data_IF_367512278052
#
_entry.id   IF_367512278052
#
_cell.length_a   1.000
_cell.length_b   1.000
_cell.length_c   1.000
_cell.angle_alpha   90.00
_cell.angle_beta   90.00
_cell.angle_gamma   90.00
#
_symmetry.space_group_name_H-M   'P 1'
#
loop_
_entity.id
_entity.type
_entity.pdbx_description
1 polymer ?
#
# COMPACT_ATOMS: atom_id res chain seq x y z
N UNK A 1 43.85 14.49 -44.70
CA UNK A 1 43.07 14.51 -42.65
C UNK A 1 43.87 15.90 -42.99
N UNK A 2 43.32 17.11 -41.72
CA UNK A 2 43.63 18.27 -41.89
C UNK A 2 44.99 17.50 -40.69
N UNK A 3 45.52 19.02 -41.03
CA UNK A 3 47.24 19.07 -40.40
C UNK A 3 46.81 19.40 -38.69
N UNK A 4 47.41 19.05 -37.66
CA UNK A 4 47.45 19.83 -36.95
C UNK A 4 48.71 20.24 -36.13
N UNK A 5 48.39 21.66 -36.36
CA UNK A 5 49.69 22.67 -35.42
C UNK A 5 50.36 22.59 -34.06
N UNK A 6 50.77 22.41 -33.54
CA UNK A 6 52.09 22.16 -32.25
C UNK A 6 52.52 23.37 -32.02
N UNK A 7 52.70 24.42 -33.17
CA UNK A 7 53.36 25.60 -32.53
C UNK A 7 53.07 26.83 -32.08
N UNK A 8 53.91 27.61 -31.69
CA UNK A 8 53.32 28.83 -31.10
C UNK A 8 52.81 29.72 -31.99
N UNK A 9 54.04 29.68 -33.20
CA UNK A 9 53.58 30.84 -34.23
C UNK A 9 53.17 30.12 -35.82
N UNK A 10 53.12 29.01 -35.52
CA UNK A 10 52.34 28.59 -36.62
C UNK A 10 53.99 28.21 -37.92
N UNK A 11 54.50 27.88 -37.25
CA UNK A 11 56.34 27.44 -38.08
C UNK A 11 56.21 26.15 -38.25
N UNK A 12 55.54 25.69 -37.71
CA UNK A 12 55.27 24.31 -38.58
C UNK A 12 53.86 23.92 -39.73
N UNK A 13 53.17 24.70 -39.79
CA UNK A 13 52.15 25.26 -40.88
C UNK A 13 53.28 25.42 -41.52
N UNK A 14 54.11 26.90 -41.64
CA UNK A 14 55.19 27.16 -42.79
C UNK A 14 56.18 25.98 -42.80
N UNK A 15 56.62 25.29 -42.44
CA UNK A 15 57.43 24.41 -42.57
C UNK A 15 56.40 23.19 -43.69
N UNK A 16 55.47 22.75 -42.89
CA UNK A 16 55.12 21.94 -43.83
C UNK A 16 54.63 22.18 -45.20
N UNK A 17 53.96 23.94 -45.48
CA UNK A 17 53.87 24.05 -46.72
C UNK A 17 55.05 23.81 -47.64
N UNK A 18 56.17 24.37 -46.98
CA UNK A 18 57.28 24.19 -47.64
C UNK A 18 58.11 22.97 -48.03
N UNK A 19 57.53 22.10 -47.19
CA UNK A 19 58.27 20.31 -47.44
C UNK A 19 57.25 19.93 -47.43
N UNK A 20 56.52 19.54 -48.00
CA UNK A 20 54.71 19.09 -48.52
C UNK A 20 55.61 17.57 -48.96
N UNK A 21 56.01 17.50 -49.87
CA UNK A 21 56.66 16.58 -50.52
C UNK A 21 57.67 15.90 -50.40
N UNK A 22 57.81 15.99 -48.85
CA UNK A 22 59.04 15.41 -48.39
C UNK A 22 58.54 14.37 -47.23
N UNK A 23 58.18 12.99 -47.44
CA UNK A 23 57.42 12.12 -47.21
C UNK A 23 57.94 11.44 -45.42
N UNK A 24 59.25 11.69 -45.72
CA UNK A 24 59.90 11.37 -43.93
C UNK A 24 61.39 12.13 -43.98
N UNK A 25 61.44 13.21 -43.86
CA UNK A 25 62.31 14.05 -43.56
C UNK A 25 63.29 13.85 -42.27
N UNK A 26 63.95 14.61 -41.88
CA UNK A 26 64.89 15.04 -40.74
C UNK A 26 64.72 16.32 -40.53
N UNK A 27 64.86 16.59 -38.61
CA UNK A 27 64.85 17.74 -38.39
C UNK A 27 65.78 17.83 -37.50
N UNK A 28 66.33 18.97 -37.26
CA UNK A 28 66.79 19.63 -35.73
C UNK A 28 66.47 20.52 -35.04
N UNK A 29 66.61 20.15 -33.87
CA UNK A 29 65.41 21.67 -33.23
C UNK A 29 66.58 21.68 -31.80
N UNK A 30 67.22 23.01 -31.93
CA UNK A 30 68.33 23.16 -30.61
C UNK A 30 66.91 24.34 -30.27
N UNK A 31 66.80 23.59 -28.71
CA UNK A 31 66.05 24.25 -27.59
C UNK A 31 64.69 24.04 -27.38
N UNK A 32 64.77 22.38 -27.69
CA UNK A 32 63.36 22.05 -28.06
C UNK A 32 62.68 21.92 -26.70
N UNK A 33 63.01 22.13 -26.14
CA UNK A 33 61.85 22.60 -24.84
C UNK A 33 60.72 21.18 -24.61
N UNK A 34 59.80 21.87 -24.66
CA UNK A 34 58.16 21.39 -24.25
C UNK A 34 58.18 20.35 -25.46
N UNK A 35 57.99 18.82 -25.31
CA UNK A 35 57.79 17.86 -26.49
C UNK A 35 56.61 18.71 -27.36
N UNK A 36 55.41 18.80 -26.74
CA UNK A 36 54.12 18.97 -27.28
C UNK A 36 53.28 20.49 -27.33
N UNK A 37 53.35 21.30 -26.47
CA UNK A 37 53.44 22.60 -26.24
C UNK A 37 54.22 23.78 -26.79
N UNK A 38 53.93 24.10 -27.56
CA UNK A 38 55.10 25.01 -28.71
C UNK A 38 55.72 24.60 -28.95
N UNK A 39 55.63 23.24 -29.89
CA UNK A 39 56.55 22.01 -30.56
C UNK A 39 56.18 22.78 -31.98
N UNK A 40 57.32 23.07 -32.76
CA UNK A 40 57.58 23.33 -33.99
C UNK A 40 57.75 21.38 -34.39
N UNK A 41 57.87 20.40 -34.03
CA UNK A 41 58.56 19.02 -34.41
C UNK A 41 57.17 18.19 -34.36
N UNK A 42 56.71 18.34 -33.34
CA UNK A 42 55.52 17.36 -32.97
C UNK A 42 54.75 16.95 -34.27
N UNK A 43 54.08 17.71 -34.70
CA UNK A 43 53.49 17.75 -36.10
C UNK A 43 54.14 16.73 -36.58
N UNK A 44 55.75 16.96 -36.98
CA UNK A 44 56.68 16.33 -38.03
C UNK A 44 56.51 14.77 -37.46
N UNK A 45 57.18 14.68 -36.50
CA UNK A 45 57.12 13.46 -35.33
C UNK A 45 56.20 12.46 -35.59
N UNK A 46 54.99 12.90 -35.84
CA UNK A 46 53.64 12.22 -35.92
C UNK A 46 53.72 11.71 -37.29
N UNK A 47 54.19 12.36 -38.28
CA UNK A 47 53.96 11.70 -39.49
C UNK A 47 54.95 11.23 -39.56
N UNK A 48 55.97 10.54 -38.90
CA UNK A 48 56.69 9.56 -38.94
C UNK A 48 58.25 10.33 -39.53
N UNK A 49 58.40 11.33 -39.27
CA UNK A 49 59.73 12.15 -39.36
C UNK A 49 60.75 12.01 -38.18
N UNK A 50 61.94 11.63 -38.69
CA UNK A 50 63.06 12.06 -37.38
C UNK A 50 63.78 12.82 -37.27
N UNK A 51 64.56 12.96 -35.94
CA UNK A 51 65.50 14.26 -36.12
C UNK A 51 66.22 14.09 -34.32
N UNK A 52 67.31 15.39 -34.27
CA UNK A 52 67.68 15.56 -32.63
C UNK A 52 66.96 16.66 -32.57
N UNK A 53 66.55 16.56 -31.10
CA UNK A 53 66.07 17.21 -30.11
C UNK A 53 67.33 17.38 -29.21
N UNK A 54 67.56 18.86 -28.99
CA UNK A 54 68.50 19.43 -27.96
C UNK A 54 67.56 20.33 -27.06
N UNK A 55 68.52 20.06 -25.72
CA UNK A 55 67.61 20.80 -24.64
C UNK A 55 68.39 20.25 -23.34
N UNK A 56 69.13 21.52 -22.85
CA UNK A 56 70.15 21.29 -21.91
C UNK A 56 69.35 20.72 -20.64
N UNK A 57 68.33 21.61 -20.39
CA UNK A 57 67.40 21.41 -19.44
C UNK A 57 66.78 20.04 -18.38
N UNK A 58 67.24 18.98 -17.65
CA UNK A 58 66.75 17.75 -17.55
C UNK A 58 65.39 17.45 -17.73
N UNK A 59 64.69 18.42 -17.21
CA UNK A 59 63.02 17.64 -17.01
C UNK A 59 62.62 17.80 -18.04
N UNK A 60 63.08 19.07 -19.41
CA UNK A 60 62.24 19.07 -20.54
C UNK A 60 62.97 18.11 -21.45
N UNK A 61 64.27 17.82 -21.58
CA UNK A 61 64.89 16.74 -21.76
C UNK A 61 64.18 15.48 -21.52
N UNK A 62 64.02 15.03 -19.96
CA UNK A 62 63.05 13.76 -19.93
C UNK A 62 61.95 13.31 -20.40
N UNK A 63 61.27 14.59 -20.71
CA UNK A 63 59.71 14.76 -21.84
C UNK A 63 60.09 14.37 -22.92
N UNK A 64 61.27 15.07 -23.36
CA UNK A 64 61.42 14.58 -25.29
C UNK A 64 61.39 12.89 -25.31
N UNK A 65 62.93 12.21 -24.73
CA UNK A 65 62.96 11.40 -24.13
C UNK A 65 61.26 10.40 -24.38
N UNK A 66 61.20 10.82 -23.33
CA UNK A 66 59.56 9.90 -23.57
C UNK A 66 58.57 10.01 -24.68
N UNK A 67 58.56 11.35 -25.37
CA UNK A 67 57.58 11.32 -26.01
C UNK A 67 57.73 11.46 -27.32
N UNK A 68 59.46 11.43 -27.25
CA UNK A 68 60.45 11.35 -28.87
C UNK A 68 61.19 9.72 -28.47
N UNK A 69 61.00 8.69 -28.67
CA UNK A 69 61.94 7.59 -28.34
C UNK A 69 62.49 6.95 -29.86
N UNK A 70 62.08 7.65 -30.81
CA UNK A 70 62.62 7.60 -32.21
C UNK A 70 63.93 7.90 -32.64
N UNK A 71 63.73 9.45 -31.52
CA UNK A 71 64.69 10.55 -32.15
C UNK A 71 65.57 10.69 -31.23
N UNK A 72 66.84 11.40 -31.81
CA UNK A 72 68.00 11.38 -30.88
C UNK A 72 67.44 12.81 -29.84
N UNK A 73 67.43 12.30 -28.93
CA UNK A 73 67.57 13.46 -27.71
C UNK A 73 68.66 13.57 -27.12
N UNK A 74 69.28 14.73 -26.88
CA UNK A 74 70.53 15.35 -26.04
C UNK A 74 70.35 16.44 -25.01
N UNK A 75 70.45 15.73 -23.87
CA UNK A 75 70.76 16.66 -22.43
C UNK A 75 72.03 17.06 -22.36
N UNK A 76 72.21 18.50 -23.26
CA UNK A 76 73.66 19.53 -23.38
C UNK A 76 72.86 20.55 -24.18
N UNK A 77 74.12 21.63 -24.19
CA UNK A 77 73.93 22.98 -25.09
C UNK A 77 74.61 23.01 -25.72
N UNK A 78 74.53 23.53 -27.02
CA UNK A 78 75.03 23.89 -28.15
C UNK A 78 76.07 25.23 -28.05
N UNK A 79 76.96 25.34 -28.11
CA UNK A 79 78.12 26.38 -28.29
C UNK A 79 79.57 26.46 -29.13
N UNK A 80 80.25 27.38 -29.19
CA UNK A 80 81.19 27.30 -30.20
C UNK A 80 82.26 25.81 -30.04
N UNK A 81 82.46 25.46 -28.77
CA UNK A 81 83.55 24.72 -28.10
C UNK A 81 82.98 23.40 -27.17
N UNK A 82 83.49 22.64 -27.22
CA UNK A 82 83.21 21.38 -26.34
C UNK A 82 83.39 21.65 -24.52
N UNK A 83 82.73 21.41 -23.75
CA UNK A 83 83.03 21.76 -22.35
C UNK A 83 81.73 22.05 -21.48
N UNK A 84 81.87 22.72 -20.47
CA UNK A 84 80.45 23.26 -19.61
C UNK A 84 80.51 24.57 -19.64
N UNK A 85 79.12 24.96 -19.28
CA UNK A 85 78.35 26.51 -19.23
C UNK A 85 77.49 25.38 -18.16
N UNK A 86 77.17 27.39 -17.36
CA UNK A 86 76.06 27.30 -16.30
C UNK A 86 75.39 27.77 -16.68
N UNK A 87 74.02 27.24 -16.80
CA UNK A 87 72.47 27.73 -16.98
C UNK A 87 71.67 28.09 -16.23
N UNK A 88 71.00 29.31 -16.30
CA UNK A 88 70.49 29.48 -14.78
C UNK A 88 68.86 29.42 -15.65
N UNK A 89 68.07 27.87 -15.20
CA UNK A 89 66.57 28.43 -15.47
C UNK A 89 65.64 29.05 -14.46
N UNK A 90 64.67 29.68 -14.96
CA UNK A 90 63.93 30.70 -13.93
C UNK A 90 62.48 29.27 -14.16
N UNK A 91 62.63 28.68 -12.61
CA UNK A 91 61.74 27.56 -12.03
C UNK A 91 59.68 27.63 -12.65
N UNK A 92 59.36 26.74 -13.47
CA UNK A 92 58.25 27.38 -13.81
C UNK A 92 58.05 28.34 -15.04
N UNK A 93 58.56 28.96 -15.32
CA UNK A 93 58.30 30.35 -16.54
C UNK A 93 58.85 29.42 -18.21
N UNK A 94 59.64 28.40 -17.80
CA UNK A 94 60.28 27.60 -19.14
C UNK A 94 61.36 28.83 -20.01
N UNK A 95 62.18 29.71 -19.05
CA UNK A 95 62.71 30.51 -19.23
C UNK A 95 64.16 29.72 -18.81
N UNK A 96 65.13 29.89 -19.79
CA UNK A 96 66.81 29.53 -19.09
C UNK A 96 67.45 31.07 -19.94
N UNK A 97 68.99 31.24 -19.57
CA UNK A 97 69.58 31.85 -20.01
C UNK A 97 71.04 31.20 -19.52
N UNK A 98 72.10 31.80 -20.00
CA UNK A 98 73.21 31.68 -20.09
C UNK A 98 74.27 32.56 -19.08
N UNK A 99 73.30 34.23 -19.15
CA UNK A 99 73.68 35.27 -18.49
C UNK A 99 72.93 35.60 -17.04
N UNK A 100 74.38 35.47 -16.20
CA UNK A 100 73.78 35.88 -14.73
C UNK A 100 73.34 36.62 -14.08
N UNK A 101 73.12 38.03 -15.13
CA UNK A 101 72.95 39.10 -14.97
C UNK A 101 71.41 39.11 -14.71
N UNK A 102 70.55 38.75 -16.14
CA UNK A 102 69.12 38.27 -16.26
C UNK A 102 69.02 36.92 -15.37
N UNK A 103 69.46 36.29 -14.57
CA UNK A 103 69.45 35.08 -13.51
C UNK A 103 69.12 36.36 -12.06
N UNK A 104 70.17 37.47 -11.96
CA UNK A 104 70.20 37.59 -10.93
C UNK A 104 68.68 39.32 -10.55
N UNK A 105 68.48 39.64 -11.72
CA UNK A 105 67.19 40.01 -11.93
C UNK A 105 66.21 39.70 -11.55
N UNK A 106 65.89 38.05 -12.16
CA UNK A 106 64.27 37.50 -12.20
C UNK A 106 64.84 36.92 -10.79
N UNK A 107 66.10 36.62 -10.08
CA UNK A 107 65.56 36.66 -8.18
C UNK A 107 65.14 37.77 -7.53
N UNK A 108 65.68 39.13 -7.98
CA UNK A 108 65.48 39.87 -7.46
C UNK A 108 63.72 40.41 -7.37
N UNK A 109 63.14 40.08 -8.95
CA UNK A 109 61.53 39.91 -8.55
C UNK A 109 61.02 38.87 -8.05
N UNK A 110 61.73 37.81 -7.23
CA UNK A 110 61.19 36.76 -6.33
C UNK A 110 60.42 35.52 -7.32
N UNK A 111 61.38 35.34 -8.85
CA UNK A 111 61.49 34.03 -9.07
C UNK A 111 62.46 33.07 -8.31
N UNK A 112 62.23 31.85 -8.86
CA UNK A 112 62.85 31.14 -8.11
C UNK A 112 63.87 30.78 -9.43
N UNK A 113 65.49 30.88 -9.04
CA UNK A 113 66.23 30.28 -10.29
C UNK A 113 67.23 29.66 -9.82
N UNK A 114 67.05 28.41 -10.99
CA UNK A 114 68.19 26.97 -10.28
C UNK A 114 69.21 27.21 -11.75
N UNK A 115 70.56 27.15 -10.70
CA UNK A 115 71.74 27.03 -11.46
C UNK A 115 72.19 25.30 -11.67
N UNK A 116 72.41 25.42 -13.19
CA UNK A 116 72.78 23.92 -13.60
C UNK A 116 73.88 23.81 -14.54
N UNK A 117 75.04 22.84 -14.49
CA UNK A 117 76.21 23.10 -15.12
C UNK A 117 75.98 21.75 -15.90
N UNK A 118 76.03 22.21 -17.44
CA UNK A 118 75.47 21.14 -18.53
C UNK A 118 76.31 21.14 -19.64
N UNK A 119 76.66 19.97 -20.22
CA UNK A 119 77.56 19.96 -21.13
C UNK A 119 77.51 20.82 -22.43
N UNK A 120 78.31 20.84 -22.75
CA UNK A 120 78.17 21.85 -24.39
C UNK A 120 79.10 21.30 -25.39
N UNK A 121 78.59 20.81 -26.58
CA UNK A 121 79.52 20.90 -27.76
C UNK A 121 79.18 21.42 -28.97
N UNK A 122 79.76 21.49 -30.37
CA UNK A 122 79.20 22.27 -31.57
C UNK A 122 78.06 21.43 -32.23
N UNK A 123 77.79 21.92 -33.25
CA UNK A 123 76.17 21.41 -34.16
C UNK A 123 77.23 20.53 -35.22
N UNK A 124 78.70 21.11 -35.58
CA UNK A 124 79.65 20.25 -36.17
C UNK A 124 79.41 19.28 -36.11
N UNK A 125 79.87 19.11 -34.49
CA UNK A 125 80.31 17.50 -34.15
C UNK A 125 79.16 16.66 -33.71
N UNK A 126 77.92 17.47 -33.13
CA UNK A 126 76.17 16.72 -33.13
C UNK A 126 76.14 16.18 -34.40
N UNK A 127 76.32 16.66 -35.56
CA UNK A 127 75.89 15.92 -36.97
C UNK A 127 77.22 15.32 -37.16
N UNK A 128 78.42 15.01 -37.12
CA UNK A 128 79.39 14.24 -37.08
C UNK A 128 78.85 12.67 -36.61
N UNK A 129 78.97 13.04 -34.96
CA UNK A 129 78.94 12.13 -33.99
C UNK A 129 77.54 10.76 -34.41
N UNK A 130 76.50 11.85 -34.78
CA UNK A 130 74.73 11.10 -35.16
C UNK A 130 75.23 10.68 -36.75
N UNK A 131 76.42 10.93 -37.87
CA UNK A 131 75.63 10.45 -38.88
C UNK A 131 75.01 11.40 -39.61
N UNK A 132 74.66 12.44 -39.38
CA UNK A 132 73.52 13.60 -39.85
C UNK A 132 74.45 13.81 -41.17
N UNK A 133 73.27 13.49 -42.39
CA UNK A 133 73.80 13.84 -43.58
C UNK A 133 72.90 14.85 -44.44
N UNK A 134 71.65 14.53 -44.08
CA UNK A 134 70.46 15.78 -44.90
C UNK A 134 69.41 16.15 -43.23
N UNK A 135 69.65 17.22 -43.47
CA UNK A 135 68.72 17.97 -42.24
C UNK A 135 67.53 18.68 -43.34
N UNK A 136 66.30 18.96 -43.04
CA UNK A 136 64.97 19.42 -43.79
C UNK A 136 65.02 21.12 -43.09
N UNK A 137 64.65 20.62 -41.79
CA UNK A 137 64.79 22.15 -41.24
C UNK A 137 65.54 22.02 -39.56
N UNK A 138 66.46 23.12 -39.32
CA UNK A 138 67.21 23.19 -38.55
C UNK A 138 66.07 24.23 -37.47
N UNK A 139 65.75 24.23 -36.46
CA UNK A 139 64.87 25.34 -35.63
C UNK A 139 66.43 25.88 -34.09
N UNK A 140 66.37 26.89 -34.08
CA UNK A 140 66.94 27.45 -33.60
C UNK A 140 65.87 28.44 -32.47
N UNK A 141 66.28 28.50 -31.30
CA UNK A 141 65.28 28.78 -30.31
C UNK A 141 65.98 28.29 -28.83
N UNK A 142 67.42 29.45 -28.73
CA UNK A 142 68.33 28.94 -27.71
C UNK A 142 68.20 30.26 -26.52
N UNK A 143 66.87 30.69 -26.20
CA UNK A 143 67.15 31.86 -25.09
C UNK A 143 67.74 33.04 -25.48
N UNK A 144 68.14 33.61 -26.56
CA UNK A 144 69.18 34.40 -26.45
C UNK A 144 70.68 33.51 -26.95
N UNK A 145 71.24 32.77 -27.38
CA UNK A 145 72.03 31.89 -27.86
C UNK A 145 72.58 31.63 -29.05
N UNK A 146 71.04 32.10 -30.32
CA UNK A 146 70.79 31.92 -31.09
C UNK A 146 72.42 32.10 -32.15
N UNK A 147 73.33 33.20 -31.71
CA UNK A 147 74.37 33.88 -32.62
C UNK A 147 75.34 32.23 -32.70
N UNK A 148 75.45 31.80 -31.11
CA UNK A 148 76.60 30.66 -30.49
C UNK A 148 76.04 29.59 -31.03
N UNK A 149 75.00 29.09 -31.25
CA UNK A 149 74.53 28.49 -31.82
C UNK A 149 74.76 28.19 -33.53
N UNK A 150 74.97 29.32 -33.90
CA UNK A 150 75.04 29.44 -35.51
C UNK A 150 76.44 29.45 -35.74
N UNK A 151 77.08 29.72 -34.87
CA UNK A 151 78.07 30.34 -34.78
C UNK A 151 79.28 28.57 -35.15
N UNK A 152 78.36 27.72 -34.19
CA UNK A 152 79.04 26.41 -34.12
C UNK A 152 78.75 25.67 -34.92
N UNK A 153 78.32 25.78 -36.06
CA UNK A 153 77.52 25.31 -37.60
C UNK A 153 78.71 26.00 -38.32
N UNK A 154 79.26 24.89 -39.52
CA UNK A 154 80.01 25.44 -40.49
C UNK A 154 79.49 25.76 -41.67
N UNK A 155 77.90 24.74 -41.68
CA UNK A 155 77.16 24.71 -43.33
C UNK A 155 78.08 24.31 -43.88
N UNK A 156 79.01 24.17 -44.37
CA UNK A 156 80.00 23.33 -45.42
C UNK A 156 79.40 22.00 -45.36
N UNK A 157 78.90 20.87 -44.47
CA UNK A 157 79.20 19.22 -44.68
C UNK A 157 77.66 18.94 -44.65
N UNK A 158 76.95 19.62 -43.64
CA UNK A 158 75.25 19.24 -43.67
C UNK A 158 74.50 21.12 -43.86
N UNK A 159 73.98 20.81 -44.96
CA UNK A 159 73.28 22.39 -45.07
C UNK A 159 71.94 21.47 -44.92
N UNK A 160 70.90 22.29 -43.79
CA UNK A 160 69.49 22.65 -43.55
C UNK A 160 69.00 23.49 -44.66
N UNK A 161 68.25 21.96 -45.35
CA UNK A 161 67.19 23.09 -46.39
C UNK A 161 66.80 24.38 -46.14
N UNK A 162 65.91 24.32 -44.94
CA UNK A 162 65.56 25.82 -43.70
C UNK A 162 65.72 25.80 -42.80
N UNK A 163 66.16 27.00 -42.15
CA UNK A 163 66.76 27.61 -40.82
C UNK A 163 65.80 28.32 -40.39
N UNK A 164 65.17 28.28 -39.32
CA UNK A 164 64.01 29.08 -38.22
C UNK A 164 64.77 29.15 -37.56
N UNK A 165 64.77 30.70 -37.21
CA UNK A 165 65.74 31.54 -35.82
C UNK A 165 64.59 32.29 -35.19
N UNK A 166 64.62 32.20 -33.68
CA UNK A 166 64.42 33.62 -33.04
C UNK A 166 65.00 34.58 -32.65
N UNK A 167 64.06 35.63 -33.35
CA UNK A 167 64.61 36.84 -33.66
C UNK A 167 64.58 37.79 -32.55
N UNK A 168 64.09 37.83 -31.90
CA UNK A 168 63.39 38.44 -30.44
C UNK A 168 64.44 38.53 -29.18
N UNK A 169 64.13 39.78 -28.68
CA UNK A 169 64.89 39.46 -27.32
C UNK A 169 64.17 38.23 -26.49
N UNK A 170 64.02 37.82 -25.64
CA UNK A 170 63.21 36.93 -24.59
C UNK A 170 62.05 37.39 -23.98
N UNK A 171 60.60 37.47 -24.19
CA UNK A 171 59.63 37.73 -23.81
C UNK A 171 59.47 39.72 -25.13
N UNK A 172 59.94 39.46 -25.87
CA UNK A 172 59.55 40.98 -26.58
C UNK A 172 59.29 41.01 -27.48
N UNK A 173 59.15 41.94 -28.34
CA UNK A 173 59.21 42.61 -29.73
C UNK A 173 60.42 43.03 -30.31
N UNK A 174 61.57 43.38 -29.52
CA UNK A 174 62.91 43.69 -30.12
C UNK A 174 63.35 43.02 -30.63
N UNK A 175 63.88 43.25 -32.30
CA UNK A 175 64.25 42.29 -32.83
C UNK A 175 66.07 42.19 -32.90
N UNK A 176 66.32 41.39 -32.68
CA UNK A 176 68.18 40.80 -32.31
C UNK A 176 68.83 39.86 -33.81
N UNK A 177 68.15 40.02 -34.39
CA UNK A 177 69.01 39.22 -35.82
C UNK A 177 69.87 39.98 -36.57
N UNK A 178 70.40 41.17 -36.17
CA UNK A 178 71.43 41.63 -36.51
C UNK A 178 72.82 41.33 -36.21
N UNK A 179 72.85 40.40 -34.80
CA UNK A 179 73.76 39.92 -33.71
C UNK A 179 74.06 38.77 -34.78
N UNK A 180 73.52 37.96 -35.85
CA UNK A 180 73.73 36.52 -36.41
C UNK A 180 73.34 36.85 -37.52
N UNK A 181 72.33 37.26 -38.08
CA UNK A 181 72.09 36.98 -39.67
C UNK A 181 73.22 37.00 -40.72
N UNK A 182 74.55 37.79 -40.48
CA UNK A 182 75.83 37.71 -41.32
C UNK A 182 76.12 35.92 -41.33
N UNK A 183 76.11 35.79 -40.60
CA UNK A 183 76.34 34.40 -40.05
C UNK A 183 75.92 33.38 -41.40
N UNK A 184 74.04 33.61 -41.58
CA UNK A 184 73.78 33.01 -42.58
C UNK A 184 73.50 32.79 -44.10
N UNK A 185 73.76 34.21 -44.31
CA UNK A 185 74.05 35.03 -45.06
C UNK A 185 75.26 35.23 -45.89
N UNK A 186 76.32 34.92 -45.28
CA UNK A 186 77.50 34.55 -45.56
C UNK A 186 77.90 33.50 -46.31
N UNK A 187 77.15 32.14 -45.70
CA UNK A 187 76.92 30.94 -46.09
C UNK A 187 75.99 30.42 -46.92
N UNK A 188 75.69 31.59 -47.86
CA UNK A 188 74.60 31.06 -48.69
C UNK A 188 73.27 30.54 -48.41
N UNK A 189 72.60 31.41 -47.53
CA UNK A 189 71.27 30.97 -46.89
C UNK A 189 70.64 32.57 -47.76
N UNK A 190 69.34 32.42 -47.90
CA UNK A 190 69.10 33.65 -48.70
C UNK A 190 67.63 34.01 -47.32
N UNK A 191 67.44 34.99 -46.92
CA UNK A 191 66.35 35.26 -45.89
C UNK A 191 64.96 35.42 -47.03
N UNK A 192 63.95 34.68 -46.35
CA UNK A 192 62.57 34.19 -47.22
C UNK A 192 61.18 35.02 -46.11
N UNK A 193 61.64 34.81 -45.07
CA UNK A 193 59.74 35.25 -44.35
C UNK A 193 60.09 35.47 -43.00
N UNK A 194 59.52 36.75 -42.00
CA UNK A 194 59.57 36.66 -40.84
C UNK A 194 58.23 36.80 -40.67
N UNK A 195 58.05 35.99 -39.16
CA UNK A 195 56.46 35.84 -38.99
C UNK A 195 56.47 36.68 -37.16
N UNK A 196 57.29 37.75 -37.17
CA UNK A 196 57.20 38.58 -36.27
C UNK A 196 57.93 38.02 -34.79
N UNK A 197 58.18 36.93 -34.89
CA UNK A 197 59.04 35.83 -33.69
C UNK A 197 60.44 35.76 -34.12
N UNK A 198 60.27 34.53 -35.57
CA UNK A 198 60.83 33.85 -36.15
C UNK A 198 61.16 34.13 -37.31
N UNK A 199 62.69 34.22 -38.00
CA UNK A 199 62.97 34.80 -39.23
C UNK A 199 63.61 33.07 -39.93
N UNK A 200 63.33 33.08 -40.94
CA UNK A 200 63.19 31.98 -42.21
C UNK A 200 64.30 32.21 -42.82
N UNK A 201 65.25 31.46 -43.24
CA UNK A 201 66.36 31.48 -44.32
C UNK A 201 66.19 29.58 -45.16
N UNK A 202 66.84 30.30 -46.60
CA UNK A 202 66.43 28.40 -47.26
C UNK A 202 68.30 28.80 -47.72
N UNK A 203 68.26 27.60 -47.63
CA UNK A 203 70.00 27.03 -48.75
C UNK A 203 69.91 27.58 -49.50
N UNK A 204 70.84 28.39 -50.46
CA UNK A 204 70.77 28.46 -51.75
C UNK A 204 70.93 27.17 -53.01
N UNK A 205 70.95 26.04 -52.60
CA UNK A 205 70.82 24.64 -53.23
C UNK A 205 69.24 23.91 -53.66
N UNK A 206 67.92 25.04 -52.41
CA UNK A 206 66.42 25.11 -52.23
C UNK A 206 66.41 26.13 -52.91
N UNK A 207 66.51 26.60 -53.96
CA UNK A 207 65.73 28.15 -54.24
C UNK A 207 64.27 27.66 -54.46
N UNK A 208 63.55 26.59 -55.18
CA UNK A 208 62.18 25.59 -55.18
C UNK A 208 61.32 26.06 -53.87
N UNK A 209 61.96 26.06 -52.62
CA UNK A 209 61.14 26.03 -51.44
C UNK A 209 61.11 27.81 -51.27
N UNK A 210 61.43 28.57 -52.08
CA UNK A 210 61.34 30.03 -52.00
C UNK A 210 59.73 31.08 -52.03
N UNK A 211 59.05 30.50 -52.98
CA UNK A 211 57.54 30.50 -53.12
C UNK A 211 56.24 29.91 -52.19
N UNK A 212 56.75 29.20 -51.18
CA UNK A 212 56.22 28.74 -49.83
C UNK A 212 56.26 29.90 -48.85
N UNK A 213 57.44 30.59 -49.13
CA UNK A 213 57.28 31.76 -47.62
C UNK A 213 56.44 32.85 -48.17
N UNK A 214 55.78 32.94 -49.32
CA UNK A 214 55.61 34.59 -50.35
C UNK A 214 54.52 35.16 -49.26
N UNK A 215 53.65 34.19 -48.75
CA UNK A 215 52.60 34.33 -47.98
C UNK A 215 52.68 34.18 -46.22
N UNK A 216 51.89 34.66 -45.57
CA UNK A 216 51.48 34.45 -44.21
C UNK A 216 50.62 33.05 -44.62
N UNK A 217 50.87 31.79 -43.07
CA UNK A 217 50.09 30.88 -42.77
C UNK A 217 48.18 31.26 -43.07
N UNK A 218 47.40 30.86 -43.68
CA UNK A 218 46.24 31.22 -44.24
C UNK A 218 45.32 30.07 -44.62
N UNK A 219 44.42 30.36 -44.90
CA UNK A 219 42.77 29.69 -44.95
C UNK A 219 43.02 28.22 -45.90
N UNK A 220 44.35 28.13 -46.98
CA UNK A 220 44.69 27.75 -48.01
C UNK A 220 45.36 26.32 -47.17
N UNK A 221 46.08 26.62 -46.37
CA UNK A 221 47.07 25.73 -45.31
C UNK A 221 46.03 23.95 -44.41
N UNK A 222 45.24 24.53 -44.69
CA UNK A 222 44.29 23.36 -43.88
C UNK A 222 44.45 22.53 -42.93
N UNK A 223 44.73 23.62 -41.66
CA UNK A 223 45.44 22.96 -40.47
C UNK A 223 44.25 23.79 -39.77
N UNK A 224 44.34 22.83 -38.02
CA UNK A 224 43.45 23.03 -36.95
C UNK A 224 44.80 23.33 -35.75
N UNK A 225 44.44 24.23 -34.67
CA UNK A 225 45.75 24.68 -33.53
C UNK A 225 45.55 23.03 -32.72
N UNK A 226 46.44 22.71 -31.90
CA UNK A 226 45.62 21.53 -30.93
C UNK A 226 45.28 22.06 -30.15
N UNK A 227 45.23 23.08 -29.28
CA UNK A 227 44.19 23.40 -28.51
C UNK A 227 42.63 23.29 -29.20
N UNK A 228 42.21 24.09 -30.25
CA UNK A 228 41.29 23.51 -30.81
C UNK A 228 40.81 22.53 -30.99
N UNK A 229 41.71 21.73 -31.49
CA UNK A 229 41.14 20.44 -31.45
C UNK A 229 40.83 19.75 -30.42
N UNK A 230 41.55 20.11 -29.23
CA UNK A 230 41.51 19.43 -27.84
C UNK A 230 39.90 19.70 -27.81
N UNK A 231 39.81 21.40 -27.31
CA UNK A 231 38.76 21.93 -27.29
C UNK A 231 37.42 21.30 -27.85
N UNK A 232 37.59 20.88 -29.25
CA UNK A 232 36.18 19.99 -29.78
C UNK A 232 36.00 18.57 -29.63
N UNK A 233 37.13 18.35 -29.21
CA UNK A 233 37.47 16.51 -28.50
C UNK A 233 36.63 16.64 -27.40
N UNK A 234 36.99 17.67 -26.13
CA UNK A 234 36.48 17.73 -25.27
C UNK A 234 35.06 17.95 -25.06
N UNK A 235 34.83 18.89 -25.98
CA UNK A 235 33.08 19.12 -26.36
C UNK A 235 32.26 17.79 -26.66
N UNK A 236 32.55 17.57 -27.64
CA UNK A 236 32.56 15.99 -27.99
C UNK A 236 31.74 15.07 -27.05
N UNK A 237 33.01 14.63 -26.70
CA UNK A 237 33.09 14.06 -25.17
C UNK A 237 31.92 14.58 -24.27
N UNK A 238 32.03 15.56 -23.78
CA UNK A 238 30.76 16.26 -22.77
C UNK A 238 29.63 16.00 -23.17
N UNK A 239 29.03 16.19 -24.59
CA UNK A 239 28.17 15.72 -25.00
C UNK A 239 27.51 14.28 -25.35
N UNK A 240 28.74 13.53 -25.58
CA UNK A 240 28.30 12.23 -25.41
C UNK A 240 27.83 11.86 -23.86
N UNK A 241 28.64 12.16 -22.76
CA UNK A 241 28.14 12.12 -21.51
C UNK A 241 26.58 12.64 -20.92
N UNK A 242 26.56 13.77 -21.63
CA UNK A 242 25.43 14.19 -21.53
C UNK A 242 24.42 13.59 -21.90
N UNK A 243 23.92 12.92 -22.65
CA UNK A 243 23.36 12.23 -23.92
C UNK A 243 23.14 11.17 -23.13
N UNK A 244 24.11 10.26 -22.34
CA UNK A 244 24.17 8.77 -21.65
C UNK A 244 23.26 9.25 -20.31
N UNK A 245 23.68 10.43 -19.68
CA UNK A 245 23.33 11.08 -18.63
C UNK A 245 21.46 11.35 -18.52
N UNK A 246 21.52 11.46 -19.56
CA UNK A 246 19.62 11.71 -20.19
C UNK A 246 19.13 10.58 -20.27
N UNK A 247 19.63 10.22 -20.99
CA UNK A 247 18.83 8.51 -21.31
C UNK A 247 19.04 7.55 -19.58
N UNK A 248 20.29 7.30 -19.33
CA UNK A 248 20.07 6.92 -17.44
C UNK A 248 18.66 7.52 -16.99
N UNK A 249 18.64 9.15 -16.68
CA UNK A 249 17.83 9.70 -15.88
C UNK A 249 16.46 9.34 -16.42
N UNK A 250 16.50 8.71 -18.10
CA UNK A 250 14.73 8.66 -17.99
C UNK A 250 14.51 7.45 -17.58
N UNK A 251 15.48 6.42 -17.43
CA UNK A 251 14.91 5.15 -17.01
C UNK A 251 15.35 4.95 -16.35
N UNK A 252 15.95 6.04 -15.04
CA UNK A 252 15.34 5.91 -13.22
C UNK A 252 13.84 6.53 -13.54
N UNK A 253 13.46 7.70 -14.23
CA UNK A 253 12.46 8.20 -14.16
C UNK A 253 11.17 7.09 -14.00
N UNK A 254 11.12 6.60 -15.46
CA UNK A 254 10.58 5.53 -15.67
C UNK A 254 10.15 3.89 -14.35
N UNK A 255 11.36 3.75 -14.20
CA UNK A 255 11.65 2.98 -12.66
C UNK A 255 10.72 3.49 -11.82
N UNK A 256 10.65 4.77 -11.29
CA UNK A 256 10.44 5.35 -10.30
C UNK A 256 8.68 5.21 -10.37
N UNK A 257 8.47 5.84 -11.31
CA UNK A 257 7.06 6.08 -11.74
C UNK A 257 6.11 4.65 -12.07
N UNK A 258 6.74 3.56 -12.55
CA UNK A 258 6.08 2.22 -12.47
C UNK A 258 6.38 1.25 -10.67
N UNK A 259 7.72 1.53 -9.91
CA UNK A 259 7.16 1.35 -8.60
C UNK A 259 6.33 2.10 -7.78
N UNK A 260 6.44 3.50 -8.30
CA UNK A 260 5.42 4.41 -7.39
C UNK A 260 3.90 3.80 -7.48
N UNK A 261 3.69 3.64 -8.83
CA UNK A 261 2.40 2.91 -9.32
C UNK A 261 1.66 1.38 -8.60
N UNK A 262 2.90 0.69 -8.56
CA UNK A 262 3.01 -0.85 -7.69
C UNK A 262 2.70 -0.18 -6.01
N UNK A 263 3.04 0.25 -5.53
CA UNK A 263 3.46 0.94 -4.52
C UNK A 263 1.94 1.30 -3.68
N UNK A 264 1.13 2.06 -4.83
CA UNK A 264 -0.10 3.02 -4.92
C UNK A 264 -1.31 1.39 -5.01
N UNK A 265 -0.97 0.62 -6.02
CA UNK A 265 -1.65 -0.64 -6.05
C UNK A 265 -1.48 -2.01 -5.01
N UNK A 266 -0.37 -1.60 -4.56
CA UNK A 266 -0.22 -2.69 -2.83
C UNK A 266 -1.19 -1.88 -1.95
N UNK A 267 -1.22 -0.59 -1.79
CA UNK A 267 -1.34 0.17 -0.89
C UNK A 267 -3.16 0.28 -0.60
N UNK A 268 -3.56 0.38 -2.50
CA UNK A 268 -5.23 0.06 -2.13
C UNK A 268 -5.44 -1.31 -2.08
N UNK A 269 -4.52 -2.36 -2.03
CA UNK A 269 -5.41 -3.76 -1.99
C UNK A 269 -5.17 -4.03 -0.48
N UNK A 270 -4.25 -3.32 0.18
CA UNK A 270 -3.87 -3.53 1.52
C UNK A 270 -5.26 -3.09 2.09
N UNK A 271 -5.64 -1.73 1.80
CA UNK A 271 -6.63 -0.74 2.63
C UNK A 271 -7.93 -1.57 2.28
N UNK A 272 -8.03 -2.54 0.97
CA UNK A 272 -9.53 -3.03 0.99
C UNK A 272 -9.28 -4.43 1.77
N UNK A 273 -8.06 -5.21 1.95
CA UNK A 273 -7.70 -6.55 2.93
C UNK A 273 -8.46 -5.97 4.17
N UNK A 274 -7.90 -5.09 4.82
CA UNK A 274 -8.17 -3.84 5.86
C UNK A 274 -9.26 -4.02 6.41
N UNK A 275 -10.58 -3.68 5.08
CA UNK A 275 -11.88 -3.48 5.80
C UNK A 275 -12.63 -4.73 5.44
N UNK A 276 -12.42 -5.59 4.89
CA UNK A 276 -12.82 -6.88 4.96
C UNK A 276 -12.39 -7.69 6.39
N UNK A 277 -11.34 -7.42 6.66
CA UNK A 277 -10.72 -8.26 7.92
C UNK A 277 -11.92 -7.73 9.21
N UNK A 278 -11.78 -6.16 9.16
CA UNK A 278 -12.87 -5.66 10.24
C UNK A 278 -14.05 -5.99 9.89
N UNK A 279 -14.69 -5.27 8.34
CA UNK A 279 -16.35 -6.03 8.47
C UNK A 279 -16.24 -7.50 9.10
N UNK A 280 -15.69 -8.68 8.93
CA UNK A 280 -15.76 -10.05 9.23
C UNK A 280 -15.58 -10.14 10.98
N UNK A 281 -14.49 -9.34 11.64
CA UNK A 281 -14.14 -9.08 12.88
C UNK A 281 -15.86 -8.84 13.56
N UNK A 282 -16.00 -7.53 12.94
CA UNK A 282 -17.49 -7.31 13.64
C UNK A 282 -18.37 -8.30 13.15
N UNK A 283 -18.75 -8.88 12.13
CA UNK A 283 -19.59 -9.75 12.24
C UNK A 283 -19.75 -11.61 13.25
N UNK A 284 -18.67 -11.32 13.45
CA UNK A 284 -18.26 -12.32 14.10
C UNK A 284 -18.57 -11.66 15.71
N UNK A 285 -17.96 -10.59 16.36
CA UNK A 285 -18.23 -10.21 17.66
C UNK A 285 -20.16 -9.94 17.70
N UNK A 286 -20.53 -9.56 16.49
CA UNK A 286 -22.45 -9.43 16.59
C UNK A 286 -22.71 -10.75 17.16
N UNK A 287 -22.25 -11.64 16.01
CA UNK A 287 -22.87 -13.04 16.43
C UNK A 287 -22.62 -13.85 17.90
N UNK A 288 -21.30 -13.40 18.25
CA UNK A 288 -20.99 -13.61 19.67
C UNK A 288 -21.91 -12.95 20.55
N UNK A 289 -22.64 -11.67 20.31
CA UNK A 289 -23.20 -10.85 21.32
C UNK A 289 -24.86 -11.78 21.28
N UNK A 290 -24.53 -11.74 19.78
CA UNK A 290 -26.45 -12.65 20.34
C UNK A 290 -26.21 -13.58 20.37
N UNK A 291 -25.11 -14.37 20.58
CA UNK A 291 -25.15 -16.00 21.03
C UNK A 291 -25.38 -15.81 23.30
N UNK A 292 -24.38 -14.89 23.02
CA UNK A 292 -24.59 -14.66 24.79
C UNK A 292 -25.71 -13.77 25.28
N UNK A 293 -26.59 -12.87 24.39
CA UNK A 293 -27.97 -12.36 24.84
C UNK A 293 -28.80 -13.91 24.80
N UNK A 294 -29.08 -15.02 23.43
CA UNK A 294 -29.61 -15.98 23.96
C UNK A 294 -29.50 -17.25 24.88
N UNK A 295 -28.21 -17.20 25.46
CA UNK A 295 -27.79 -17.93 26.41
C UNK A 295 -28.23 -17.40 27.83
N UNK A 296 -28.09 -16.02 27.93
CA UNK A 296 -28.86 -15.28 28.86
C UNK A 296 -30.00 -15.38 29.37
N UNK A 297 -30.90 -15.60 28.02
CA UNK A 297 -32.19 -15.49 28.10
C UNK A 297 -33.06 -16.97 28.33
N UNK A 298 -32.35 -17.98 27.92
CA UNK A 298 -32.47 -19.47 28.52
C UNK A 298 -32.02 -19.56 29.44
N UNK A 299 -30.92 -19.10 30.03
CA UNK A 299 -30.55 -19.22 32.08
C UNK A 299 -31.56 -18.11 32.55
N UNK A 300 -32.06 -17.62 31.72
CA UNK A 300 -33.32 -16.42 32.82
C UNK A 300 -34.83 -17.55 32.69
N UNK A 301 -34.66 -18.42 31.27
CA UNK A 301 -36.02 -18.89 31.63
C UNK A 301 -35.84 -20.08 31.94
N UNK A 302 -34.64 -21.18 32.38
CA UNK A 302 -34.06 -22.23 33.20
C UNK A 302 -34.60 -21.84 34.66
N UNK A 303 -34.01 -20.11 34.74
CA UNK A 303 -34.46 -20.01 36.57
C UNK A 303 -35.90 -19.58 36.54
N UNK A 304 -36.41 -18.84 36.12
CA UNK A 304 -38.07 -18.97 36.07
C UNK A 304 -38.88 -20.29 36.14
N UNK A 305 -38.54 -21.28 35.07
CA UNK A 305 -38.53 -22.87 35.44
C UNK A 305 -38.42 -23.27 36.49
N UNK A 306 -37.31 -23.19 36.92
CA UNK A 306 -36.66 -23.96 38.33
C UNK A 306 -37.45 -23.20 39.59
N UNK A 307 -37.85 -21.96 39.31
CA UNK A 307 -38.52 -21.38 40.50
C UNK A 307 -40.31 -22.29 40.91
N UNK A 308 -40.63 -22.26 39.39
CA UNK A 308 -42.30 -22.55 39.37
C UNK A 308 -41.73 -24.26 39.55
N UNK A 309 -41.31 -25.26 39.54
CA UNK A 309 -41.00 -26.28 39.69
C UNK A 309 -40.90 -26.27 41.17
N UNK A 310 -40.11 -25.45 42.01
CA UNK A 310 -40.03 -25.55 43.41
C UNK A 310 -41.33 -25.14 44.05
N UNK A 311 -42.11 -24.10 42.95
CA UNK A 311 -43.58 -23.50 44.07
C UNK A 311 -44.02 -24.96 43.66
N UNK A 312 -44.54 -25.41 42.61
CA UNK A 312 -45.33 -26.52 42.27
C UNK A 312 -45.33 -27.74 43.04
N UNK A 313 -43.73 -28.18 43.45
CA UNK A 313 -43.08 -29.03 44.86
C UNK A 313 -43.62 -28.88 45.87
N UNK A 314 -43.80 -26.86 46.63
CA UNK A 314 -44.50 -26.85 47.73
C UNK A 314 -45.65 -26.95 47.59
N UNK A 315 -47.00 -26.36 46.81
CA UNK A 315 -47.78 -27.02 46.81
C UNK A 315 -48.66 -28.10 46.50
N UNK A 316 -47.61 -28.94 46.34
CA UNK A 316 -48.01 -30.70 46.38
C UNK A 316 -47.75 -30.71 47.78
N UNK A 317 -46.46 -30.27 48.05
CA UNK A 317 -46.58 -31.08 49.34
C UNK A 317 -47.50 -30.63 50.64
N UNK A 318 -48.22 -29.09 50.23
CA UNK A 318 -49.49 -28.33 51.09
C UNK A 318 -50.37 -29.12 50.72
N UNK A 319 -50.62 -29.46 49.44
CA UNK A 319 -52.02 -30.53 49.42
C UNK A 319 -51.83 -32.03 49.99
N UNK A 320 -50.51 -32.45 49.73
CA UNK A 320 -50.57 -33.76 50.95
C UNK A 320 -50.69 -33.32 52.42
N UNK A 321 -50.45 -32.39 52.97
CA UNK A 321 -50.63 -31.82 53.91
C UNK A 321 -52.51 -31.69 54.26
N UNK A 322 -52.80 -31.27 53.45
CA UNK A 322 -54.14 -31.02 53.48
C UNK A 322 -55.51 -32.26 53.56
N UNK A 323 -54.57 -33.59 52.69
CA UNK A 323 -55.35 -34.52 52.64
C UNK A 323 -55.64 -35.43 53.45
N UNK A 324 -53.55 -35.41 54.73
CA UNK A 324 -53.86 -35.88 55.73
C UNK A 324 -54.95 -35.17 56.78
N UNK A 325 -54.78 -33.89 56.83
CA UNK A 325 -55.96 -33.65 57.55
C UNK A 325 -56.79 -34.11 57.46
N UNK A 326 -57.84 -34.44 56.44
CA UNK A 326 -59.01 -34.57 55.74
C UNK A 326 -59.04 -36.18 56.29
N UNK A 327 -58.04 -37.14 56.22
CA UNK A 327 -58.17 -38.60 56.61
C UNK A 327 -58.01 -38.86 57.94
N UNK A 328 -57.45 -37.51 58.55
CA UNK A 328 -57.49 -37.52 60.09
C UNK A 328 -59.04 -37.54 60.61
N UNK A 329 -59.77 -36.35 59.98
CA UNK A 329 -61.15 -36.50 60.66
C UNK A 329 -61.97 -37.03 59.38
N UNK A 330 -61.85 -38.11 58.65
CA UNK A 330 -62.38 -39.54 58.64
C UNK A 330 -62.45 -40.47 59.51
N UNK A 331 -61.38 -40.42 59.55
CA UNK A 331 -61.33 -41.70 60.38
C UNK A 331 -61.51 -41.73 62.03
N UNK A 332 -61.47 -40.09 62.86
CA UNK A 332 -62.55 -39.83 63.34
C UNK A 332 -63.61 -39.95 63.64
N UNK A 333 -64.37 -39.34 62.43
CA UNK A 333 -65.69 -39.82 62.32
C UNK A 333 -66.08 -41.48 61.88
N UNK A 334 -65.03 -41.82 61.64
CA UNK A 334 -65.45 -43.35 61.94
C UNK A 334 -65.27 -44.04 63.41
N UNK A 335 -64.27 -43.07 64.31
CA UNK A 335 -64.27 -44.11 65.31
C UNK A 335 -65.58 -43.67 65.82
N UNK A 336 -65.99 -41.66 66.03
CA UNK A 336 -67.07 -42.26 66.65
C UNK A 336 -68.20 -42.86 65.99
N UNK A 337 -68.48 -43.02 64.49
CA UNK A 337 -69.44 -43.92 64.43
C UNK A 337 -69.90 -45.70 64.98
N UNK A 338 -68.12 -45.93 64.99
CA UNK A 338 -67.76 -47.50 65.65
C UNK A 338 -68.84 -47.25 67.25
N UNK A 339 -68.19 -46.36 68.31
CA UNK A 339 -68.69 -45.62 68.71
C UNK A 339 -70.60 -46.24 69.43
N UNK A 340 -71.29 -45.65 68.26
CA UNK A 340 -72.81 -45.39 68.42
C UNK A 340 -73.15 -46.81 67.95
N UNK A 341 -72.54 -47.45 67.21
CA UNK A 341 -73.41 -48.58 66.80
C UNK A 341 -72.81 -49.34 68.62
N UNK A 342 -72.02 -49.82 68.63
CA UNK A 342 -71.79 -50.62 70.05
C UNK A 342 -72.67 -49.89 70.98
N UNK A 343 -72.73 -48.76 71.14
CA UNK A 343 -73.76 -48.41 72.25
C UNK A 343 -75.37 -48.56 71.33
N UNK A 344 -75.66 -48.98 70.64
CA UNK A 344 -76.87 -49.73 70.08
C UNK A 344 -77.06 -51.23 70.19
N UNK A 345 -75.95 -51.56 69.88
CA UNK A 345 -75.41 -53.09 70.25
C UNK A 345 -75.89 -53.45 71.72
N UNK A 346 -75.70 -52.70 72.72
CA UNK A 346 -75.84 -53.01 73.91
C UNK A 346 -77.74 -52.66 74.41
N UNK A 347 -78.04 -51.52 74.07
CA UNK A 347 -79.30 -51.16 73.91
C UNK A 347 -80.39 -52.72 73.37
N UNK A 348 -79.62 -52.90 72.26
CA UNK A 348 -80.86 -54.57 71.71
C UNK A 348 -80.36 -55.44 72.29
N UNK A 349 -78.81 -55.73 73.31
CA UNK A 349 -78.95 -57.18 73.86
C UNK A 349 -79.79 -56.40 75.39
N UNK A 350 -80.36 -55.87 75.96
CA UNK A 350 -80.84 -55.54 77.35
C UNK A 350 -82.36 -55.36 76.42
N UNK A 351 -82.59 -55.15 75.37
CA UNK A 351 -84.45 -54.77 75.09
C UNK A 351 -84.33 -56.66 74.47
N UNK A 352 -84.23 -57.62 74.15
CA UNK A 352 -83.87 -58.88 73.40
C UNK A 352 -83.97 -59.68 74.55
N UNK A 353 -83.22 -59.47 75.81
CA UNK A 353 -83.46 -59.99 77.38
C UNK A 353 -84.38 -59.81 77.84
N UNK A 354 -85.55 -58.71 78.18
CA UNK A 354 -86.55 -58.35 78.44
C UNK A 354 -88.15 -58.79 77.88
N UNK A 355 -87.49 -59.41 76.71
CA UNK A 355 -88.72 -59.94 76.19
C UNK A 355 -88.74 -61.69 75.81
N UNK A 356 -87.41 -61.61 76.26
CA UNK A 356 -87.27 -63.02 76.36
C UNK A 356 -87.68 -63.65 77.93
N UNK A 357 -87.50 -62.85 79.03
CA UNK A 357 -88.55 -63.29 80.41
C UNK A 357 -89.60 -62.98 80.27
N UNK A 358 -90.61 -62.26 79.32
CA UNK A 358 -92.04 -61.75 79.17
C UNK A 358 -92.34 -63.11 78.72
N UNK A 359 -91.50 -64.18 77.94
CA UNK A 359 -92.60 -64.99 76.40
C UNK A 359 -92.78 -66.69 77.76
N UNK A 360 -91.65 -66.58 78.44
CA UNK A 360 -92.16 -68.07 79.29
C UNK A 360 -92.91 -67.98 81.02
N UNK A 361 -93.73 -66.41 81.25
CA UNK A 361 -94.84 -66.85 81.64
C UNK A 361 -95.91 -67.56 81.54
N UNK A 362 -96.26 -68.20 82.58
CA UNK A 362 -97.79 -69.36 82.40
C UNK A 362 -98.92 -68.47 81.96
N UNK A 363 -98.57 -67.35 81.87
CA UNK A 363 -100.56 -66.66 81.65
C UNK A 363 -99.94 -66.51 80.12
N UNK A 364 -99.27 -66.59 79.26
CA UNK A 364 -98.75 -66.13 77.59
C UNK A 364 -99.02 -67.42 76.84
N UNK A 365 -99.30 -68.30 77.59
CA UNK A 365 -99.74 -69.83 76.77
C UNK A 365 -100.98 -69.91 76.65
N UNK A 366 -102.32 -69.25 76.97
CA UNK A 366 -103.73 -69.75 77.29
C UNK A 366 -104.13 -69.13 76.69
N UNK A 367 -103.74 -67.56 76.14
CA UNK A 367 -104.50 -66.56 75.12
C UNK A 367 -103.71 -66.62 74.30
N UNK A 368 -102.83 -67.58 73.70
CA UNK A 368 -102.47 -67.81 72.33
C UNK A 368 -103.72 -67.33 71.10
N UNK A 369 -104.75 -68.35 70.99
CA UNK A 369 -106.07 -68.35 70.19
C UNK A 369 -106.82 -67.24 69.51
N UNK A 370 -107.05 -66.30 70.29
CA UNK A 370 -107.26 -65.06 69.79
C UNK A 370 -106.43 -63.82 69.28
N UNK A 371 -105.34 -64.17 69.09
CA UNK A 371 -104.22 -62.99 68.45
C UNK A 371 -103.88 -63.56 67.25
N UNK A 372 -104.51 -64.52 66.32
CA UNK A 372 -104.17 -64.87 65.07
C UNK A 372 -105.59 -64.46 64.26
N UNK A 373 -106.36 -63.32 64.93
CA UNK A 373 -107.37 -62.81 64.04
C UNK A 373 -107.16 -61.39 63.47
N UNK A 374 -105.74 -60.98 63.88
CA UNK A 374 -105.31 -59.40 63.72
C UNK A 374 -104.55 -59.46 62.29
N UNK A 375 -103.85 -60.35 61.92
CA UNK A 375 -102.37 -60.01 61.07
C UNK A 375 -102.49 -60.33 59.22
N UNK A 376 -104.12 -60.74 59.19
CA UNK A 376 -104.64 -61.03 57.62
C UNK A 376 -104.79 -59.73 56.94
N UNK A 377 -105.10 -58.92 57.41
CA UNK A 377 -105.67 -57.34 56.65
C UNK A 377 -105.18 -56.44 55.50
N UNK A 378 -103.70 -56.70 55.61
CA UNK A 378 -103.16 -55.61 55.15
C UNK A 378 -102.16 -55.33 54.41
N UNK A 379 -101.81 -56.82 53.54
CA UNK A 379 -100.88 -56.98 52.46
C UNK A 379 -101.42 -57.66 51.29
N UNK A 380 -102.92 -57.76 51.29
CA UNK A 380 -103.54 -58.13 50.05
C UNK A 380 -103.99 -56.81 48.91
N UNK A 381 -104.51 -56.14 49.36
CA UNK A 381 -105.48 -54.47 48.66
C UNK A 381 -104.23 -54.16 48.10
N UNK A 382 -103.27 -53.85 48.64
CA UNK A 382 -102.38 -52.79 47.71
C UNK A 382 -101.43 -53.73 46.32
N UNK A 383 -101.61 -55.18 46.39
CA UNK A 383 -101.08 -55.65 45.46
C UNK A 383 -102.25 -55.79 43.71
N UNK A 384 -103.58 -55.81 44.10
CA UNK A 384 -104.66 -55.90 43.51
C UNK A 384 -105.28 -54.76 42.91
N UNK A 385 -104.85 -52.95 43.45
CA UNK A 385 -104.76 -51.99 43.14
C UNK A 385 -103.91 -51.75 41.95
N UNK A 386 -102.62 -52.09 41.96
CA UNK A 386 -101.62 -51.90 40.79
C UNK A 386 -102.00 -52.56 39.93
N UNK A 387 -102.61 -53.58 39.55
CA UNK A 387 -103.26 -54.36 38.26
C UNK A 387 -104.07 -54.06 37.40
N UNK A 388 -105.29 -52.96 38.19
CA UNK A 388 -107.02 -52.40 37.10
C UNK A 388 -106.22 -50.90 36.83
N UNK A 389 -105.15 -50.52 37.29
CA UNK A 389 -104.81 -49.15 37.11
C UNK A 389 -104.82 -48.64 35.64
N UNK A 390 -104.27 -49.36 34.54
CA UNK A 390 -104.53 -49.27 33.17
C UNK A 390 -105.91 -49.27 32.17
N UNK A 391 -107.54 -50.23 32.66
CA UNK A 391 -108.15 -50.32 31.83
C UNK A 391 -108.97 -49.16 32.11
N UNK A 392 -109.21 -48.74 33.46
CA UNK A 392 -110.65 -47.90 34.01
C UNK A 392 -110.38 -46.20 32.99
N UNK A 393 -108.76 -45.86 33.17
CA UNK A 393 -108.39 -44.66 32.33
C UNK A 393 -108.39 -44.78 30.75
N UNK A 394 -108.74 -45.87 30.03
CA UNK A 394 -109.46 -46.19 28.64
C UNK A 394 -110.80 -45.71 28.40
N UNK A 395 -111.25 -46.17 29.25
CA UNK A 395 -112.88 -46.27 29.15
C UNK A 395 -113.19 -44.73 29.48
N UNK A 396 -112.63 -44.01 30.15
CA UNK A 396 -113.09 -42.36 30.90
C UNK A 396 -112.75 -41.25 29.61
N UNK A 397 -111.47 -42.39 28.69
CA UNK A 397 -110.81 -40.75 27.82
C UNK A 397 -111.94 -41.19 26.54
N UNK A 398 -112.00 -42.78 26.35
CA UNK A 398 -113.91 -42.29 25.13
C UNK A 398 -115.21 -41.99 25.32
N UNK A 399 -115.07 -41.58 26.51
CA UNK A 399 -116.48 -41.15 26.73
C UNK A 399 -117.03 -39.59 26.36
N UNK A 400 -115.31 -39.13 26.91
CA UNK A 400 -115.36 -37.05 26.58
C UNK A 400 -116.43 -36.23 25.70
N UNK A 401 -116.37 -36.95 24.57
CA UNK A 401 -117.22 -36.31 23.24
C UNK A 401 -118.71 -36.63 23.95
N UNK A 402 -119.01 -37.30 24.55
CA UNK A 402 -120.69 -37.66 24.77
C UNK A 402 -120.86 -37.23 25.89
N UNK A 403 -119.81 -36.67 26.89
CA UNK A 403 -120.15 -35.99 28.14
C UNK A 403 -120.68 -34.19 27.70
N UNK A 404 -119.71 -33.77 26.69
CA UNK A 404 -119.76 -32.54 26.35
C UNK A 404 -121.27 -31.83 25.46
N UNK A 405 -121.83 -33.54 24.96
CA UNK A 405 -123.03 -33.19 23.92
C UNK A 405 -124.07 -33.45 25.18
N UNK A 406 -124.25 -34.10 25.90
CA UNK A 406 -125.60 -34.03 26.94
C UNK A 406 -125.54 -33.16 28.08
N UNK A 407 -124.66 -31.87 28.21
CA UNK A 407 -124.63 -30.12 28.71
C UNK A 407 -124.85 -29.40 27.93
N UNK A 408 -125.24 -29.53 26.89
CA UNK A 408 -126.06 -28.30 25.82
C UNK A 408 -127.78 -28.00 26.07
N UNK A 409 -128.01 -29.73 26.55
CA UNK A 409 -129.75 -29.76 26.52
C UNK A 409 -130.03 -28.58 28.11
N UNK A 410 -131.04 -27.76 27.69
CA UNK A 410 -131.73 -26.50 28.43
C UNK A 410 -132.08 -27.49 29.73
N UNK A 411 -131.92 -27.18 30.72
CA UNK A 411 -132.50 -28.23 32.00
C UNK A 411 -131.38 -28.91 32.89
N UNK A 412 -130.65 -29.17 32.28
CA UNK A 412 -129.82 -30.66 32.80
C UNK A 412 -128.47 -29.63 33.70
N UNK A 413 -128.38 -28.57 33.15
CA UNK A 413 -127.19 -27.96 33.91
C UNK A 413 -127.59 -27.03 35.58
N UNK A 414 -129.01 -27.32 35.85
CA UNK A 414 -129.25 -26.95 36.82
C UNK A 414 -129.70 -28.12 37.76
N UNK A 415 -129.62 -29.26 37.28
CA UNK A 415 -129.88 -30.50 38.53
C UNK A 415 -128.22 -31.29 38.60
N UNK A 416 -126.92 -30.90 37.64
CA UNK A 416 -125.70 -31.18 38.33
C UNK A 416 -125.32 -30.30 38.86
N UNK A 417 -125.90 -29.41 39.18
CA UNK A 417 -125.43 -28.31 40.45
C UNK A 417 -125.98 -28.52 41.77
N UNK A 418 -126.86 -29.05 41.97
CA UNK A 418 -127.57 -29.89 43.49
C UNK A 418 -126.86 -30.99 43.66
N UNK A 419 -126.47 -31.96 43.05
CA UNK A 419 -125.86 -33.59 43.55
C UNK A 419 -124.16 -33.20 44.08
N UNK A 420 -123.71 -32.35 43.86
CA UNK A 420 -122.23 -32.23 43.73
C UNK A 420 -122.07 -30.82 44.11
N UNK A 421 -121.91 -30.53 45.80
CA UNK A 421 -122.26 -29.61 46.65
C UNK A 421 -120.54 -28.58 46.44
N UNK A 422 -121.20 -27.37 46.53
CA UNK A 422 -120.20 -26.06 46.01
C UNK A 422 -118.42 -26.27 46.43
N UNK A 423 -118.23 -27.29 47.53
CA UNK A 423 -116.86 -27.58 48.48
C UNK A 423 -116.30 -28.63 47.77
N UNK A 424 -116.51 -29.81 47.37
CA UNK A 424 -115.91 -30.78 47.75
C UNK A 424 -114.98 -31.24 46.80
N UNK A 425 -113.50 -31.59 47.28
CA UNK A 425 -112.61 -32.62 46.50
C UNK A 425 -112.86 -32.67 44.72
N UNK A 426 -114.25 -33.77 45.03
CA UNK A 426 -114.34 -33.93 43.81
C UNK A 426 -115.07 -33.05 42.63
N UNK A 427 -115.65 -31.84 43.16
CA UNK A 427 -116.22 -30.71 42.27
C UNK A 427 -115.04 -30.28 41.42
N UNK A 428 -113.95 -29.58 42.47
CA UNK A 428 -112.47 -28.90 41.76
C UNK A 428 -111.82 -29.72 40.63
N UNK A 429 -111.69 -30.90 40.65
CA UNK A 429 -111.42 -32.05 39.70
C UNK A 429 -112.26 -32.08 38.51
N UNK A 430 -113.14 -32.31 38.79
CA UNK A 430 -114.43 -32.00 37.79
C UNK A 430 -114.33 -30.70 36.66
N UNK A 431 -114.32 -29.79 38.02
CA UNK A 431 -113.98 -28.34 37.03
C UNK A 431 -112.49 -27.72 36.10
N UNK A 432 -111.73 -28.53 37.14
CA UNK A 432 -110.27 -28.34 36.38
C UNK A 432 -110.31 -29.41 34.98
N UNK A 433 -110.92 -30.43 34.49
CA UNK A 433 -111.24 -31.48 33.54
C UNK A 433 -112.01 -30.72 32.73
N UNK A 434 -112.79 -29.92 32.67
CA UNK A 434 -113.64 -29.20 32.06
C UNK A 434 -113.03 -27.81 31.30
N UNK A 435 -112.78 -27.04 32.27
CA UNK A 435 -112.43 -25.55 32.05
C UNK A 435 -111.06 -25.06 32.63
N UNK A 436 -110.01 -25.67 31.60
CA UNK A 436 -108.37 -24.99 31.55
C UNK A 436 -108.76 -23.43 31.53
N UNK A 437 -108.03 -22.29 32.70
CA UNK A 437 -107.32 -21.08 31.80
C UNK A 437 -106.27 -20.58 31.66
N UNK A 438 -106.17 -19.84 31.34
CA UNK A 438 -104.78 -19.30 30.41
C UNK A 438 -103.88 -18.64 31.52
N UNK A 439 -102.71 -18.43 31.07
CA UNK A 439 -101.53 -17.95 31.68
C UNK A 439 -101.55 -16.86 32.41
N UNK A 440 -100.69 -16.46 33.52
CA UNK A 440 -100.07 -15.33 33.88
C UNK A 440 -98.87 -14.83 33.48
N UNK A 441 -98.30 -13.61 33.29
CA UNK A 441 -96.60 -13.34 32.74
C UNK A 441 -96.55 -12.28 33.47
N UNK A 442 -95.68 -11.57 34.00
CA UNK A 442 -94.84 -10.62 35.22
C UNK A 442 -93.75 -9.97 34.48
N UNK A 443 -94.15 -9.09 33.40
CA UNK A 443 -93.42 -7.54 33.03
C UNK A 443 -92.26 -7.22 33.49
N UNK A 444 -91.31 -6.82 32.36
CA UNK A 444 -90.79 -6.03 32.33
C UNK A 444 -90.67 -4.48 32.68
N UNK A 445 -89.83 -4.28 33.21
CA UNK A 445 -89.97 -2.32 33.65
C UNK A 445 -88.45 -1.79 32.92
N UNK A 446 -88.82 -0.89 31.76
CA UNK A 446 -87.64 -0.52 30.94
C UNK A 446 -86.77 0.65 31.81
N UNK A 447 -85.70 0.10 31.69
CA UNK A 447 -84.39 1.25 32.51
C UNK A 447 -84.50 2.40 31.39
N UNK A 448 -83.83 3.54 31.44
CA UNK A 448 -83.68 4.38 30.68
C UNK A 448 -81.73 4.30 30.43
N UNK A 449 -82.27 4.62 29.54
CA UNK A 449 -80.19 4.55 28.83
C UNK A 449 -79.51 5.35 29.80
N UNK A 450 -78.43 5.11 30.41
CA UNK A 450 -77.54 5.84 31.21
C UNK A 450 -76.36 6.88 30.33
N UNK A 451 -75.74 7.51 30.31
CA UNK A 451 -74.46 8.25 28.90
C UNK A 451 -73.75 7.06 28.92
N UNK A 452 -73.62 6.32 29.62
CA UNK A 452 -72.19 5.35 29.44
C UNK A 452 -72.34 4.10 28.32
N UNK A 453 -74.08 3.75 27.90
CA UNK A 453 -74.62 2.56 27.16
C UNK A 453 -74.70 3.87 25.89
N UNK A 454 -74.63 5.13 25.60
CA UNK A 454 -74.72 5.76 24.32
C UNK A 454 -72.98 5.58 23.90
N UNK A 455 -72.44 6.16 24.81
CA UNK A 455 -70.64 6.15 24.55
C UNK A 455 -70.38 4.58 23.76
N UNK A 456 -70.94 3.36 24.26
CA UNK A 456 -70.82 2.12 24.08
C UNK A 456 -71.07 1.95 22.50
N UNK A 457 -72.33 2.35 22.55
CA UNK A 457 -73.18 2.12 21.21
C UNK A 457 -72.55 3.26 19.76
N UNK A 458 -72.06 4.41 20.27
CA UNK A 458 -70.77 5.38 19.36
C UNK A 458 -69.85 4.38 19.16
N UNK A 459 -68.81 4.04 20.02
CA UNK A 459 -67.98 2.89 19.88
C UNK A 459 -67.86 1.81 19.12
N UNK A 460 -69.02 1.15 19.40
CA UNK A 460 -69.44 -0.35 18.73
C UNK A 460 -69.58 0.02 17.01
N UNK A 461 -70.34 0.92 16.74
CA UNK A 461 -70.99 1.54 15.73
C UNK A 461 -69.28 1.85 14.52
N UNK A 462 -68.47 2.78 15.62
CA UNK A 462 -67.21 3.22 14.77
C UNK A 462 -66.54 1.47 14.58
N UNK A 463 -66.55 0.93 15.28
CA UNK A 463 -65.61 -0.52 14.84
C UNK A 463 -66.15 -1.02 14.20
N UNK A 464 -67.42 -1.05 13.83
CA UNK A 464 -68.09 -1.95 12.58
C UNK A 464 -67.71 -1.09 11.38
N UNK A 465 -67.48 -0.03 11.52
CA UNK A 465 -67.12 0.70 10.46
C UNK A 465 -65.80 0.56 9.63
N UNK A 466 -64.84 0.31 11.18
CA UNK A 466 -63.41 0.25 10.49
C UNK A 466 -63.27 -1.61 10.16
N UNK A 467 -64.49 -2.62 10.46
CA UNK A 467 -63.94 -3.43 9.31
C UNK A 467 -64.70 -4.07 8.54
N UNK A 468 -65.39 -2.96 7.77
CA UNK A 468 -65.84 -2.77 6.30
C UNK A 468 -64.98 -2.04 5.57
N UNK A 469 -63.89 -1.26 5.93
CA UNK A 469 -62.69 -0.79 4.75
C UNK A 469 -62.15 -1.56 4.44
#
# INVERSE_FOLDING_TARGET
MTFVSYAQNFEDIMLHRALKDVRRGFYVDVGAQHPVRDSVTKAFSLAGWRGINIEPVKHWFDMLEADRPHDINLNLAVAEGEGFLDLFEVTGTGLSTTDPTFAEEHRGQGHDVVAHRVPTITLDRIFAEHGVDQVHFLKVDCEGAERTALASCSFTTVRPWVVVVEATLPNSQVSVHDQWESLLLERDYTFVYNDGLNRYYVAAEHPDLLPAFALPPNVFDEFVRVGDKEAHDGLNDAHARLRAAIVEAAESRSTAASLAQHLHTMNEQYGQWRETEHAALASVSAERDHLVATLTEAQQTIERLTGTLADNARRMAGGHLRDHEQVDELLRRQHELIRQVEALTVDRTERDAFIAALTTSTSWRITAPLRAGRIVAGKGVRRLWRLGRPMVGRAARAARPAVKWTLRVPGVRAASRMVAGKESRLGRRVRSFLFPQPVQDQTTVPLAPTEQAEAVEAMLRRAIARRNR
#
